data_IF_646439548786
#
_entry.id   IF_646439548786
#
_cell.length_a   1.000
_cell.length_b   1.000
_cell.length_c   1.000
_cell.angle_alpha   90.00
_cell.angle_beta   90.00
_cell.angle_gamma   90.00
#
_symmetry.space_group_name_H-M   'P 1'
#
loop_
_entity.id
_entity.type
_entity.pdbx_description
1 polymer ?
#
# COMPACT_ATOMS: atom_id res chain seq x y z
N UNK A 1 42.37 -20.51 -15.44
CA UNK A 1 41.97 -19.33 -15.57
C UNK A 1 40.54 -19.79 -15.33
N UNK A 2 39.97 -19.09 -13.97
CA UNK A 2 38.19 -19.18 -13.58
C UNK A 2 37.61 -21.00 -14.14
N UNK A 3 36.69 -20.82 -12.98
CA UNK A 3 36.47 -21.29 -12.22
C UNK A 3 35.44 -19.66 -11.67
N UNK A 4 34.55 -19.91 -11.56
CA UNK A 4 32.98 -19.01 -10.99
C UNK A 4 31.76 -19.48 -11.63
N UNK A 5 31.40 -20.48 -11.62
CA UNK A 5 29.58 -20.58 -11.56
C UNK A 5 28.61 -21.45 -10.63
N UNK A 6 29.19 -21.08 -9.32
CA UNK A 6 28.31 -21.65 -8.58
C UNK A 6 28.29 -21.03 -7.18
N UNK A 7 28.85 -19.71 -7.35
CA UNK A 7 28.54 -19.19 -6.01
C UNK A 7 27.59 -17.44 -5.89
N UNK A 8 26.82 -17.53 -7.40
CA UNK A 8 25.99 -16.15 -7.25
C UNK A 8 24.68 -16.34 -6.83
N UNK A 9 24.05 -17.18 -6.50
CA UNK A 9 22.57 -17.63 -6.24
C UNK A 9 23.00 -17.46 -4.57
N UNK A 10 23.69 -17.36 -3.81
CA UNK A 10 23.45 -18.00 -2.82
C UNK A 10 23.85 -15.99 -1.70
N UNK A 11 24.19 -15.56 -2.83
CA UNK A 11 24.63 -13.55 -1.88
C UNK A 11 23.15 -12.67 -2.05
N UNK A 12 22.78 -12.69 -3.13
CA UNK A 12 21.41 -11.98 -3.77
C UNK A 12 20.44 -11.70 -2.63
N UNK A 13 19.64 -13.53 -2.52
CA UNK A 13 18.46 -13.44 -2.14
C UNK A 13 18.13 -12.83 -0.80
N UNK A 14 19.92 -12.71 0.37
CA UNK A 14 19.47 -12.34 2.17
C UNK A 14 19.60 -10.89 1.76
N UNK A 15 20.07 -10.44 0.74
CA UNK A 15 20.25 -8.73 0.15
C UNK A 15 19.16 -7.95 -0.34
N UNK A 16 18.23 -8.71 -0.91
CA UNK A 16 16.93 -7.98 -1.01
C UNK A 16 16.07 -7.78 -0.09
N UNK A 17 15.81 -8.66 0.78
CA UNK A 17 15.24 -9.02 1.84
C UNK A 17 15.70 -7.54 3.12
N UNK A 18 16.55 -7.65 2.85
CA UNK A 18 17.41 -6.34 3.91
C UNK A 18 17.22 -5.71 3.43
N UNK A 19 18.12 -4.56 2.58
CA UNK A 19 18.05 -3.18 1.87
C UNK A 19 16.99 -2.99 1.15
N UNK A 20 16.45 -3.75 0.00
CA UNK A 20 14.83 -3.00 -0.75
C UNK A 20 14.19 -2.85 -0.12
N UNK A 21 13.82 -3.70 1.41
CA UNK A 21 12.75 -3.30 1.64
C UNK A 21 12.56 -1.49 2.74
N UNK A 22 13.80 -1.01 3.20
CA UNK A 22 13.72 0.12 4.11
C UNK A 22 13.54 1.16 3.23
N UNK A 23 14.48 1.16 2.27
CA UNK A 23 14.89 2.12 1.25
C UNK A 23 13.35 2.53 0.22
N UNK A 24 12.59 1.35 -0.12
CA UNK A 24 11.50 1.38 -0.92
C UNK A 24 10.88 2.04 0.33
N UNK A 25 10.51 1.85 1.61
CA UNK A 25 9.31 2.49 2.53
C UNK A 25 9.88 4.02 2.74
N UNK A 26 11.49 4.45 2.82
CA UNK A 26 11.69 5.38 2.45
C UNK A 26 11.94 6.20 1.36
N UNK A 27 11.46 6.07 0.18
CA UNK A 27 11.50 6.75 -0.79
C UNK A 27 9.91 6.46 -1.84
N UNK A 28 9.25 5.70 -1.02
CA UNK A 28 7.76 5.40 -1.23
C UNK A 28 7.26 7.02 -1.26
N UNK A 29 7.63 7.07 0.29
CA UNK A 29 6.44 9.17 0.23
C UNK A 29 7.12 9.64 -0.62
N UNK A 30 8.35 9.57 -1.20
CA UNK A 30 8.77 10.97 -2.40
C UNK A 30 8.34 10.33 -3.99
N UNK A 31 7.78 8.84 -4.12
CA UNK A 31 7.43 8.56 -5.38
C UNK A 31 5.93 9.03 -5.66
N UNK A 32 5.71 10.11 -6.54
CA UNK A 32 4.03 10.44 -6.94
C UNK A 32 3.44 9.04 -7.37
N UNK A 33 2.83 8.97 -6.33
CA UNK A 33 1.56 7.56 -6.07
C UNK A 33 1.56 6.69 -5.77
N UNK A 34 2.70 6.78 -4.21
CA UNK A 34 3.12 5.60 -3.70
C UNK A 34 2.45 6.32 -2.06
N UNK A 35 2.10 5.43 -1.16
CA UNK A 35 1.36 6.08 0.53
C UNK A 35 1.72 5.07 1.07
N UNK A 36 1.56 5.61 2.00
CA UNK A 36 2.42 4.09 3.35
C UNK A 36 0.64 4.25 4.29
N UNK A 37 0.04 3.14 4.25
CA UNK A 37 -0.81 3.18 5.01
C UNK A 37 -0.88 2.02 6.14
N UNK A 38 -1.18 2.46 7.58
CA UNK A 38 -1.01 2.09 8.91
C UNK A 38 -2.17 1.84 9.43
N UNK A 39 -2.39 0.86 9.57
CA UNK A 39 -3.56 0.38 10.25
C UNK A 39 -3.28 -0.68 11.88
N UNK A 40 -4.35 -0.60 12.41
CA UNK A 40 -3.97 -1.30 13.84
C UNK A 40 -4.37 -2.59 13.55
N UNK A 41 -3.09 -3.70 14.08
CA UNK A 41 -3.57 -4.87 13.67
C UNK A 41 -4.72 -5.42 15.20
N UNK A 42 -5.38 -6.26 14.15
CA UNK A 42 -6.45 -6.91 14.63
C UNK A 42 -6.38 -7.60 15.81
N UNK A 43 -5.24 -8.38 16.08
CA UNK A 43 -4.86 -9.24 17.04
C UNK A 43 -3.92 -8.86 18.26
N UNK A 44 -2.61 -8.09 17.37
CA UNK A 44 -2.26 -7.50 18.01
C UNK A 44 -2.02 -6.03 18.71
N UNK A 45 -2.95 -5.36 18.58
CA UNK A 45 -3.29 -3.91 18.59
C UNK A 45 -2.13 -3.33 18.48
N UNK A 46 -1.00 -3.56 17.32
CA UNK A 46 0.13 -2.44 16.94
C UNK A 46 0.11 -2.02 15.76
N UNK A 47 0.42 -1.03 15.36
CA UNK A 47 0.61 -0.16 14.22
C UNK A 47 1.22 -0.80 13.03
N UNK A 48 0.38 -0.85 12.04
CA UNK A 48 0.97 -2.24 10.88
C UNK A 48 0.93 -1.19 9.26
N UNK A 49 2.21 -0.52 9.19
CA UNK A 49 2.52 -0.29 7.93
C UNK A 49 2.52 -0.68 7.29
N UNK A 50 1.92 -0.31 5.82
CA UNK A 50 1.65 -1.12 4.28
C UNK A 50 2.02 -0.21 2.98
N UNK A 51 2.79 -0.17 2.56
CA UNK A 51 2.63 0.94 1.03
C UNK A 51 1.60 0.20 0.60
N UNK A 52 0.75 1.36 -0.16
CA UNK A 52 -0.61 1.04 -0.96
C UNK A 52 -0.23 2.54 -2.09
N UNK A 53 -0.50 1.31 -3.18
CA UNK A 53 -0.97 2.67 -4.64
C UNK A 53 -2.08 3.48 -4.28
N UNK A 54 -2.32 4.48 -4.67
CA UNK A 54 -3.67 4.90 -4.76
C UNK A 54 -3.78 6.61 -5.45
N UNK A 55 -4.69 7.36 -5.22
CA UNK A 55 -4.95 8.49 -5.82
C UNK A 55 -5.41 9.75 -4.69
N UNK A 56 -5.20 10.58 -4.11
CA UNK A 56 -5.69 11.85 -3.49
C UNK A 56 -6.34 12.62 -4.57
N UNK A 57 -7.66 12.71 -3.58
CA UNK A 57 -8.57 13.82 -4.81
C UNK A 57 -9.17 15.02 -3.63
N UNK A 58 -9.10 15.85 -3.01
CA UNK A 58 -9.05 16.94 -2.17
C UNK A 58 -8.48 16.28 -0.62
N UNK A 59 -9.62 15.81 0.14
CA UNK A 59 -8.90 15.17 1.39
C UNK A 59 -9.72 13.54 1.18
N UNK A 60 -10.18 13.33 0.24
CA UNK A 60 -10.40 11.58 0.07
C UNK A 60 -8.90 11.36 -0.32
N UNK A 61 -8.60 9.51 0.18
CA UNK A 61 -7.59 9.12 -0.41
C UNK A 61 -7.93 7.51 -0.97
N UNK A 62 -7.86 6.90 -2.06
CA UNK A 62 -8.78 6.25 -3.23
C UNK A 62 -7.48 4.79 -3.42
N UNK A 63 -7.78 4.16 -2.83
CA UNK A 63 -6.96 2.94 -2.62
C UNK A 63 -7.91 1.39 -3.26
N UNK A 64 -7.05 0.87 -4.29
CA UNK A 64 -7.77 -0.57 -4.67
C UNK A 64 -6.97 -1.28 -4.27
N UNK A 65 -7.39 -2.48 -3.71
CA UNK A 65 -6.78 -3.69 -3.01
C UNK A 65 -6.85 -4.66 -3.83
N UNK A 66 -5.92 -5.13 -4.51
CA UNK A 66 -5.52 -6.51 -5.45
C UNK A 66 -5.99 -7.58 -4.90
N UNK A 67 -6.28 -7.67 -3.60
CA UNK A 67 -6.43 -9.34 -3.06
C UNK A 67 -7.98 -9.09 -2.12
N UNK A 68 -8.46 -7.98 -1.98
CA UNK A 68 -9.42 -7.30 -1.59
C UNK A 68 -9.60 -7.62 0.16
N UNK A 69 -10.75 -8.49 0.50
CA UNK A 69 -10.65 -9.21 1.95
C UNK A 69 -9.70 -10.31 2.18
N UNK A 70 -8.98 -10.71 1.67
CA UNK A 70 -7.83 -11.33 2.01
C UNK A 70 -6.38 -10.75 2.45
N UNK A 71 -6.50 -9.26 1.76
CA UNK A 71 -5.58 -8.57 2.35
C UNK A 71 -4.98 -8.20 3.78
N UNK A 72 -4.55 -8.52 4.94
CA UNK A 72 -4.18 -8.68 6.13
C UNK A 72 -4.55 -6.95 6.44
N UNK A 73 -4.20 -6.11 5.87
CA UNK A 73 -4.71 -4.24 6.43
C UNK A 73 -6.28 -4.37 5.94
N UNK A 74 -6.81 -5.08 5.24
CA UNK A 74 -8.22 -4.51 4.84
C UNK A 74 -8.92 -5.52 5.95
N UNK A 75 -8.55 -6.95 6.84
CA UNK A 75 -8.83 -7.10 7.41
C UNK A 75 -8.55 -6.64 9.12
N UNK A 76 -7.66 -5.48 9.43
CA UNK A 76 -7.70 -4.74 10.01
C UNK A 76 -8.53 -3.46 10.26
N UNK A 77 -8.97 -2.83 8.73
CA UNK A 77 -9.88 -2.11 8.47
C UNK A 77 -11.01 -2.46 8.80
N UNK A 78 -11.82 -3.94 8.71
CA UNK A 78 -13.12 -4.29 8.78
C UNK A 78 -13.28 -4.71 10.65
N UNK A 79 -12.56 -4.29 11.02
CA UNK A 79 -12.32 -4.39 12.87
C UNK A 79 -11.91 -2.61 13.47
N UNK A 80 -11.26 -2.10 12.97
CA UNK A 80 -10.72 -0.31 13.67
C UNK A 80 -10.29 0.22 12.35
N UNK A 81 -11.79 1.18 11.79
CA UNK A 81 -11.28 1.95 10.18
C UNK A 81 -10.35 3.25 10.48
N UNK A 82 -9.92 3.66 12.09
CA UNK A 82 -8.93 4.53 12.07
C UNK A 82 -8.13 4.09 11.37
N UNK A 83 -7.26 4.96 10.93
CA UNK A 83 -5.76 5.27 10.05
C UNK A 83 -5.11 5.97 10.13
N UNK A 84 -3.99 6.06 9.37
CA UNK A 84 -3.01 7.15 9.26
C UNK A 84 -2.60 6.86 7.56
N UNK A 85 -2.23 8.10 6.71
CA UNK A 85 -1.74 8.02 5.75
C UNK A 85 -0.74 8.68 5.34
N UNK A 86 0.27 8.33 4.90
CA UNK A 86 1.82 9.24 4.69
C UNK A 86 1.72 9.10 3.42
N UNK A 87 1.52 10.56 2.66
CA UNK A 87 1.66 10.99 1.56
C UNK A 87 2.55 12.00 1.67
N UNK A 88 3.23 11.84 0.62
CA UNK A 88 4.95 12.88 0.03
C UNK A 88 5.10 13.40 1.23
N UNK A 89 5.41 12.44 2.43
CA UNK A 89 5.89 12.48 3.63
C UNK A 89 5.47 13.13 4.78
N UNK A 90 4.26 13.48 4.90
CA UNK A 90 2.90 13.86 5.40
C UNK A 90 2.39 12.68 5.88
N UNK A 91 2.22 12.56 7.48
CA UNK A 91 1.46 11.76 7.70
C UNK A 91 0.09 12.54 8.34
N UNK A 92 -1.07 11.76 7.50
CA UNK A 92 -2.42 12.12 7.92
C UNK A 92 -3.54 11.35 8.40
N UNK A 93 -4.02 11.38 9.40
CA UNK A 93 -5.04 10.86 10.39
C UNK A 93 -6.68 10.39 8.94
N UNK A 94 -7.63 10.00 9.36
CA UNK A 94 -8.67 9.70 8.45
C UNK A 94 -9.08 7.68 8.99
N UNK A 95 -10.15 7.89 8.15
CA UNK A 95 -11.35 6.82 8.58
C UNK A 95 -11.17 5.94 7.22
N UNK A 96 -10.82 4.69 7.47
CA UNK A 96 -11.07 4.27 6.36
C UNK A 96 -12.62 3.58 5.97
N UNK A 97 -12.77 3.46 4.73
CA UNK A 97 -14.20 3.05 4.56
C UNK A 97 -14.03 2.12 3.28
N UNK A 98 -14.59 0.73 3.28
CA UNK A 98 -14.57 -0.74 2.32
C UNK A 98 -15.87 -0.30 1.54
N UNK A 99 -15.70 -0.33 0.32
CA UNK A 99 -16.93 -0.08 -0.55
C UNK A 99 -16.88 -1.52 -0.90
N UNK A 100 -17.46 -2.16 -0.87
CA UNK A 100 -17.73 -3.74 -1.38
C UNK A 100 -18.39 -3.47 -3.09
N UNK A 101 -19.66 -2.58 -2.97
CA UNK A 101 -20.68 -2.03 -3.75
C UNK A 101 -19.75 -1.16 -4.94
N UNK A 102 -18.73 -0.88 -4.83
CA UNK A 102 -18.02 0.30 -6.08
C UNK A 102 -17.80 -1.15 -6.81
N UNK A 103 -17.28 0.02 -8.19
CA UNK A 103 -16.21 -0.67 -9.17
C UNK A 103 -15.38 0.14 -9.80
N UNK A 104 -14.25 -1.02 -9.05
CA UNK A 104 -13.01 -1.24 -8.74
C UNK A 104 -12.18 -1.20 -10.22
N UNK A 105 -12.54 -1.45 -11.52
CA UNK A 105 -12.21 -1.56 -12.43
C UNK A 105 -12.33 -0.11 -12.59
N UNK A 106 -13.38 0.77 -13.16
CA UNK A 106 -13.56 1.61 -13.35
C UNK A 106 -12.66 2.80 -12.32
N UNK A 107 -12.37 2.58 -10.80
CA UNK A 107 -11.66 3.33 -10.36
C UNK A 107 -10.35 3.00 -10.47
N UNK A 108 -10.11 2.01 -10.87
CA UNK A 108 -8.40 1.64 -11.07
C UNK A 108 -8.09 2.71 -12.10
N UNK A 109 -9.15 2.88 -13.04
CA UNK A 109 -8.93 3.76 -14.35
C UNK A 109 -8.68 4.95 -14.05
N UNK A 110 -9.17 5.71 -13.15
CA UNK A 110 -8.89 6.69 -12.62
C UNK A 110 -7.26 7.14 -11.57
N UNK A 111 -6.61 6.12 -10.93
CA UNK A 111 -5.51 6.02 -10.45
C UNK A 111 -4.20 6.22 -11.26
N UNK A 112 -3.44 6.56 -10.99
CA UNK A 112 -2.05 7.09 -11.50
C UNK A 112 -1.34 5.75 -11.94
N UNK A 113 -1.23 5.50 -13.30
CA UNK A 113 -0.95 4.01 -13.55
C UNK A 113 0.54 3.71 -13.26
N UNK A 114 1.20 4.19 -12.15
CA UNK A 114 2.58 3.75 -11.43
C UNK A 114 2.37 2.89 -10.16
N UNK A 115 1.56 1.51 -11.07
CA UNK A 115 1.38 0.04 -10.64
C UNK A 115 2.81 -0.59 -9.89
N UNK A 116 2.84 -0.55 -8.50
CA UNK A 116 4.20 -1.86 -7.89
C UNK A 116 3.97 -3.04 -8.62
N UNK A 117 4.33 -2.69 -9.83
CA UNK A 117 4.49 -4.54 -10.68
C UNK A 117 3.95 -5.82 -10.60
N UNK A 118 2.52 -5.38 -9.64
CA UNK A 118 1.89 -6.57 -9.93
C UNK A 118 0.03 -6.45 -10.25
N UNK A 119 0.03 -5.23 -9.98
CA UNK A 119 -1.37 -5.02 -11.13
C UNK A 119 -1.85 -5.22 -11.95
N UNK A 120 -0.69 -5.79 -12.98
CA UNK A 120 -0.94 -6.08 -14.07
C UNK A 120 -1.36 -7.97 -14.84
N UNK A 121 -0.89 -8.06 -13.32
CA UNK A 121 -0.70 -9.87 -13.51
C UNK A 121 -1.81 -10.62 -12.66
N UNK A 122 -2.42 -10.52 -11.37
CA UNK A 122 -2.84 -11.17 -10.69
C UNK A 122 -4.45 -11.07 -9.35
N UNK A 123 -5.06 -9.78 -9.92
CA UNK A 123 -6.46 -9.45 -9.28
C UNK A 123 -7.61 -9.93 -9.42
N UNK A 124 -7.84 -11.43 -8.56
CA UNK A 124 -9.40 -11.62 -8.86
C UNK A 124 -10.03 -11.28 -7.83
N UNK A 125 -9.63 -10.65 -6.92
CA UNK A 125 -10.72 -10.14 -5.55
C UNK A 125 -10.89 -8.38 -5.37
N UNK A 126 -10.72 -7.64 -6.33
CA UNK A 126 -10.31 -6.34 -6.28
C UNK A 126 -11.55 -5.53 -5.52
N UNK A 127 -11.01 -4.34 -4.34
CA UNK A 127 -11.44 -4.09 -3.52
C UNK A 127 -11.43 -2.10 -3.56
N UNK A 128 -12.26 -2.02 -3.36
CA UNK A 128 -12.19 -0.29 -3.41
C UNK A 128 -12.21 0.03 -2.29
N UNK A 129 -11.39 0.93 -1.61
CA UNK A 129 -11.49 1.55 -0.24
C UNK A 129 -11.26 2.71 -0.31
N UNK A 130 -11.60 3.63 0.67
CA UNK A 130 -12.09 4.88 0.17
C UNK A 130 -11.79 5.16 1.62
N UNK A 131 -10.56 6.74 2.02
CA UNK A 131 -10.23 6.72 3.15
C UNK A 131 -10.43 8.28 3.29
N UNK A 132 -11.26 8.85 3.95
CA UNK A 132 -11.47 10.09 4.51
C UNK A 132 -10.55 10.60 5.50
N UNK A 133 -9.76 11.37 5.03
CA UNK A 133 -8.72 11.85 5.55
C UNK A 133 -9.00 13.42 6.50
N UNK A 134 -8.24 13.83 7.50
CA UNK A 134 -8.53 14.97 8.06
C UNK A 134 -8.05 16.30 7.42
N UNK A 135 -8.48 17.17 7.33
CA UNK A 135 -8.15 18.16 6.05
C UNK A 135 -6.28 18.72 6.81
N UNK A 136 -5.45 18.75 6.04
CA UNK A 136 -4.41 19.36 5.64
C UNK A 136 -4.52 21.07 7.11
N UNK A 137 -3.71 20.39 8.09
CA UNK A 137 -3.48 22.27 8.75
C UNK A 137 -2.76 23.30 7.17
N UNK A 138 -4.11 24.10 7.28
CA UNK A 138 -3.31 25.85 6.74
C UNK A 138 -2.15 25.62 6.79
#
# INVERSE_FOLDING_TARGET
MANASRTWESIILPVQRRLANPIARRLAPYLRGEAVLETIGRTSGLPRPTPVGGRLDGDTFWIVSEFGRRSQYVRNLAVNPQVRVQLAGVWRTGVAVILDDDDPRARLKQLPRINSALVRLVGTDLLTIRVDLEPAPD
#
